data_IF_951425607872
#
_entry.id   IF_951425607872
#
_cell.length_a   1.000
_cell.length_b   1.000
_cell.length_c   1.000
_cell.angle_alpha   90.00
_cell.angle_beta   90.00
_cell.angle_gamma   90.00
#
_symmetry.space_group_name_H-M   'P 1'
#
loop_
_entity.id
_entity.type
_entity.pdbx_description
1 polymer ?
#
# COMPACT_ATOMS: atom_id res chain seq x y z
N UNK A 1 4.16 -23.39 -27.97
CA UNK A 1 3.82 -24.12 -26.88
C UNK A 1 4.99 -23.93 -25.65
N UNK A 2 5.93 -23.96 -25.62
CA UNK A 2 7.35 -23.07 -24.66
C UNK A 2 6.68 -22.07 -24.35
N UNK A 3 6.39 -21.08 -24.87
CA UNK A 3 6.60 -19.83 -24.37
C UNK A 3 4.90 -19.49 -23.47
N UNK A 4 3.61 -20.05 -23.76
CA UNK A 4 2.90 -20.28 -23.33
C UNK A 4 3.21 -21.20 -21.75
N UNK A 5 3.82 -22.29 -21.59
CA UNK A 5 3.90 -22.86 -20.93
C UNK A 5 5.16 -22.33 -19.54
N UNK A 6 5.96 -21.19 -19.68
CA UNK A 6 6.45 -20.26 -19.08
C UNK A 6 6.00 -19.46 -18.46
N UNK A 7 5.12 -19.05 -19.39
CA UNK A 7 4.37 -18.06 -18.68
C UNK A 7 3.57 -18.30 -17.54
N UNK A 8 2.71 -19.63 -17.85
CA UNK A 8 1.63 -20.84 -17.15
C UNK A 8 2.67 -20.58 -15.56
N UNK A 9 3.98 -21.29 -15.63
CA UNK A 9 4.29 -21.67 -14.60
C UNK A 9 4.74 -20.33 -14.15
N UNK A 10 5.22 -19.11 -14.61
CA UNK A 10 5.29 -17.72 -14.01
C UNK A 10 4.43 -17.26 -13.27
N UNK A 11 3.33 -17.15 -13.64
CA UNK A 11 2.43 -16.47 -13.07
C UNK A 11 1.87 -16.94 -11.64
N UNK A 12 1.39 -18.14 -11.60
CA UNK A 12 1.06 -19.32 -10.57
C UNK A 12 2.47 -18.91 -9.79
N UNK A 13 3.71 -18.61 -10.31
CA UNK A 13 4.65 -18.96 -9.13
C UNK A 13 4.70 -17.57 -8.78
N UNK A 14 4.44 -16.54 -9.51
CA UNK A 14 3.99 -15.12 -8.77
C UNK A 14 3.19 -14.84 -7.79
N UNK A 15 1.70 -15.58 -8.32
CA UNK A 15 0.64 -15.89 -7.53
C UNK A 15 1.00 -16.28 -5.85
N UNK A 16 1.41 -17.43 -6.25
CA UNK A 16 2.21 -17.62 -4.61
C UNK A 16 2.78 -16.92 -4.16
N UNK A 17 4.06 -16.51 -4.82
CA UNK A 17 4.91 -15.84 -3.78
C UNK A 17 4.36 -14.25 -3.84
N UNK A 18 3.27 -13.33 -4.15
CA UNK A 18 2.47 -12.68 -3.71
C UNK A 18 2.02 -12.95 -2.40
N UNK A 19 1.47 -14.50 -2.28
CA UNK A 19 1.25 -14.79 -1.12
C UNK A 19 2.46 -15.24 -0.22
N UNK A 20 3.54 -15.74 -0.29
CA UNK A 20 4.87 -16.61 0.69
C UNK A 20 5.55 -14.83 0.33
N UNK A 21 5.87 -14.41 -0.50
CA UNK A 21 6.97 -13.25 -0.57
C UNK A 21 6.53 -12.64 0.63
N UNK A 22 5.88 -12.91 1.40
CA UNK A 22 6.18 -11.60 2.78
C UNK A 22 6.96 -12.18 3.78
N UNK A 23 7.96 -11.13 3.94
CA UNK A 23 9.16 -11.36 4.41
C UNK A 23 9.19 -12.22 5.87
N UNK A 24 7.69 -12.06 6.68
CA UNK A 24 7.42 -13.23 7.56
C UNK A 24 7.08 -14.28 7.19
N UNK A 25 6.57 -14.88 6.40
CA UNK A 25 6.27 -16.13 6.36
C UNK A 25 7.12 -17.03 5.15
N UNK A 26 8.33 -16.26 4.24
CA UNK A 26 9.40 -17.36 3.71
C UNK A 26 10.65 -16.79 4.38
N UNK A 27 11.71 -17.52 4.06
CA UNK A 27 13.15 -17.19 4.51
C UNK A 27 13.63 -16.46 3.56
N UNK A 28 14.31 -14.93 4.03
CA UNK A 28 14.51 -13.57 3.08
C UNK A 28 15.35 -14.21 2.13
N UNK A 29 16.01 -15.35 1.81
CA UNK A 29 16.64 -15.51 0.39
C UNK A 29 15.97 -15.79 -0.90
N UNK A 30 14.68 -16.43 -0.22
CA UNK A 30 13.74 -16.55 -0.98
C UNK A 30 12.78 -15.43 -1.37
N UNK A 31 12.63 -14.63 -0.56
CA UNK A 31 11.89 -13.35 -0.34
C UNK A 31 12.60 -12.16 -1.79
N UNK A 32 14.16 -12.33 -1.01
CA UNK A 32 14.82 -11.73 -2.41
C UNK A 32 14.68 -11.75 -3.54
N UNK A 33 14.76 -13.44 -3.90
CA UNK A 33 14.16 -14.23 -5.88
C UNK A 33 13.12 -13.74 -6.22
N UNK A 34 12.05 -14.00 -5.24
CA UNK A 34 10.76 -13.73 -5.33
C UNK A 34 10.16 -12.47 -6.26
N UNK A 35 11.13 -11.48 -5.30
CA UNK A 35 10.88 -9.65 -5.44
C UNK A 35 11.21 -9.30 -6.74
N UNK A 36 12.07 -10.37 -7.16
CA UNK A 36 12.75 -9.68 -8.27
C UNK A 36 12.07 -10.08 -9.92
N UNK A 37 10.77 -11.35 -9.35
CA UNK A 37 9.71 -11.92 -10.66
C UNK A 37 8.93 -10.85 -10.71
N UNK A 38 8.34 -10.21 -9.85
CA UNK A 38 7.20 -9.17 -10.09
C UNK A 38 7.77 -7.81 -10.86
N UNK A 39 8.63 -7.82 -10.94
CA UNK A 39 9.02 -6.32 -11.75
C UNK A 39 9.48 -6.50 -13.34
N UNK A 40 10.14 -7.96 -13.59
CA UNK A 40 10.48 -8.47 -14.98
C UNK A 40 9.23 -9.50 -15.97
N UNK A 41 7.96 -9.23 -15.56
CA UNK A 41 7.38 -9.93 -16.39
C UNK A 41 8.06 -9.73 -17.93
N UNK A 42 8.05 -10.33 -18.86
CA UNK A 42 8.06 -10.67 -20.40
C UNK A 42 7.51 -9.49 -21.08
N UNK A 43 7.32 -7.93 -21.50
CA UNK A 43 6.79 -7.35 -22.37
C UNK A 43 6.28 -7.80 -23.37
N UNK A 44 4.76 -7.59 -24.03
CA UNK A 44 4.43 -7.75 -25.19
C UNK A 44 4.77 -7.11 -25.66
N UNK A 45 5.23 -7.28 -27.32
CA UNK A 45 5.80 -6.79 -28.33
C UNK A 45 4.97 -5.27 -28.61
N UNK A 46 5.77 -4.08 -29.08
CA UNK A 46 5.19 -3.09 -29.04
C UNK A 46 3.58 -2.81 -30.44
N UNK A 47 3.76 -3.42 -31.60
CA UNK A 47 3.11 -3.50 -32.38
C UNK A 47 1.42 -4.72 -31.63
N UNK A 48 1.88 -5.40 -30.80
CA UNK A 48 0.55 -5.98 -29.92
C UNK A 48 -0.06 -4.77 -29.74
N UNK A 49 1.07 -3.67 -28.54
CA UNK A 49 0.63 -3.17 -27.92
C UNK A 49 -0.27 -1.64 -28.68
N UNK A 50 -0.27 -1.23 -29.83
CA UNK A 50 -0.59 -0.34 -30.54
C UNK A 50 -1.67 -1.21 -31.07
N UNK A 51 -2.13 -2.04 -31.13
CA UNK A 51 -3.43 -2.82 -31.58
C UNK A 51 -4.26 -2.62 -30.35
N UNK A 52 -3.96 -3.07 -29.27
CA UNK A 52 -4.76 -2.54 -27.74
C UNK A 52 -5.16 -1.15 -27.94
N UNK A 53 -4.13 -0.34 -27.61
CA UNK A 53 -4.67 1.21 -27.92
C UNK A 53 -5.09 1.50 -28.86
N UNK A 54 -5.24 0.84 -29.87
CA UNK A 54 -6.28 1.77 -31.20
C UNK A 54 -7.57 0.72 -30.72
N UNK A 55 -7.69 -0.55 -30.48
CA UNK A 55 -8.58 -0.75 -30.50
C UNK A 55 -9.86 -0.56 -28.98
N UNK A 56 -8.95 0.23 -27.82
CA UNK A 56 -9.71 0.28 -26.43
C UNK A 56 -9.55 1.88 -26.93
N UNK A 57 -8.94 2.81 -27.62
CA UNK A 57 -8.81 4.33 -27.78
C UNK A 57 -9.94 4.94 -29.02
N UNK A 58 -9.35 4.04 -29.70
CA UNK A 58 -10.27 4.23 -30.94
C UNK A 58 -9.58 5.43 -32.39
N UNK A 59 -8.74 5.10 -31.84
CA UNK A 59 -7.22 6.13 -32.80
C UNK A 59 -5.95 5.44 -32.58
N UNK A 60 -5.35 6.01 -33.76
CA UNK A 60 -4.04 4.74 -33.96
C UNK A 60 -3.31 5.63 -32.65
N UNK A 61 -1.84 5.26 -32.42
CA UNK A 61 -0.90 5.63 -31.57
C UNK A 61 -0.35 6.90 -32.15
N UNK A 62 0.00 7.13 -33.19
CA UNK A 62 0.58 8.40 -34.24
C UNK A 62 -0.44 9.43 -34.09
N UNK A 63 -1.98 9.10 -34.10
CA UNK A 63 -2.63 10.72 -33.79
C UNK A 63 -2.92 10.59 -32.35
N UNK A 64 -2.73 10.38 -31.91
CA UNK A 64 -2.88 10.46 -30.00
C UNK A 64 -1.22 11.23 -29.69
N UNK A 65 -0.57 10.73 -29.69
CA UNK A 65 0.90 11.02 -29.28
C UNK A 65 1.66 11.25 -30.09
N UNK A 66 2.65 12.29 -29.70
CA UNK A 66 4.08 12.79 -30.88
C UNK A 66 5.05 12.04 -30.67
N UNK A 67 5.23 11.40 -29.46
CA UNK A 67 5.94 10.55 -29.40
C UNK A 67 5.92 9.56 -28.38
N UNK A 68 5.87 8.03 -28.69
CA UNK A 68 6.01 7.23 -27.76
C UNK A 68 7.17 5.94 -27.52
N UNK A 69 7.54 5.72 -26.42
CA UNK A 69 8.65 4.73 -26.20
C UNK A 69 8.05 3.29 -26.43
N UNK A 70 8.43 2.55 -27.23
CA UNK A 70 8.09 1.44 -27.69
C UNK A 70 8.93 0.34 -26.55
N UNK A 71 10.04 0.61 -26.04
CA UNK A 71 10.60 0.31 -24.68
C UNK A 71 9.74 0.53 -23.50
N UNK A 72 9.19 -0.54 -22.82
CA UNK A 72 8.47 0.09 -21.63
C UNK A 72 8.99 0.30 -20.13
N UNK A 73 8.75 1.66 -19.73
CA UNK A 73 9.25 1.58 -18.43
C UNK A 73 9.78 0.73 -17.33
N UNK A 74 8.43 -0.32 -17.33
CA UNK A 74 8.56 -1.67 -16.50
C UNK A 74 7.09 -2.54 -17.36
N UNK A 75 7.28 -3.37 -16.89
CA UNK A 75 6.42 -4.61 -17.45
C UNK A 75 6.25 -5.50 -16.03
N UNK A 76 4.85 -5.25 -15.50
CA UNK A 76 4.16 -6.28 -14.58
C UNK A 76 3.80 -7.49 -14.79
N UNK A 77 2.77 -8.48 -14.06
CA UNK A 77 2.00 -9.50 -14.17
C UNK A 77 0.92 -9.18 -14.78
N UNK A 78 0.36 -8.60 -14.58
CA UNK A 78 -1.19 -7.60 -15.39
C UNK A 78 -0.77 -6.76 -17.08
N UNK A 79 0.43 -5.74 -16.45
CA UNK A 79 0.53 -4.81 -17.55
C UNK A 79 1.22 -4.25 -17.61
N UNK A 80 1.58 -3.37 -18.89
CA UNK A 80 3.05 -2.60 -18.81
C UNK A 80 3.20 -1.42 -19.05
N UNK A 81 3.94 -0.63 -18.57
CA UNK A 81 4.12 0.91 -18.82
C UNK A 81 5.23 1.78 -19.35
N UNK A 82 4.20 2.30 -20.50
CA UNK A 82 5.09 3.10 -21.19
C UNK A 82 5.06 4.83 -21.14
N UNK A 83 6.35 5.46 -22.00
CA UNK A 83 6.22 6.91 -21.63
C UNK A 83 5.98 7.37 -23.08
N UNK A 84 4.80 8.16 -22.98
CA UNK A 84 4.56 9.12 -23.89
C UNK A 84 4.40 10.64 -24.23
N UNK A 85 4.79 11.01 -24.85
CA UNK A 85 4.03 12.60 -25.26
C UNK A 85 2.64 12.74 -25.85
N UNK A 86 1.85 13.56 -25.64
CA UNK A 86 0.58 13.97 -26.07
C UNK A 86 0.55 14.72 -27.31
N UNK A 87 0.19 14.56 -28.32
CA UNK A 87 -0.53 15.80 -29.58
C UNK A 87 -1.09 16.97 -28.82
N UNK A 88 -0.77 18.19 -29.07
CA UNK A 88 -1.60 19.30 -28.68
C UNK A 88 -0.75 20.27 -27.80
N UNK A 89 -1.19 19.60 -26.71
CA UNK A 89 -0.35 20.15 -24.85
C UNK A 89 0.72 19.91 -25.06
N UNK A 90 1.72 19.08 -25.60
CA UNK A 90 2.76 17.81 -25.54
C UNK A 90 3.36 17.56 -24.38
N UNK A 91 2.35 17.16 -23.48
CA UNK A 91 2.78 16.97 -22.03
C UNK A 91 2.96 15.69 -21.90
N UNK A 92 4.29 15.44 -20.54
CA UNK A 92 4.50 13.82 -20.71
C UNK A 92 3.38 13.09 -20.22
N UNK A 93 3.18 11.96 -20.54
CA UNK A 93 2.21 10.80 -19.56
C UNK A 93 2.55 9.63 -19.63
N UNK A 94 2.25 8.96 -18.89
CA UNK A 94 2.25 7.43 -19.13
C UNK A 94 1.56 6.49 -19.12
N UNK A 95 1.58 5.64 -20.33
CA UNK A 95 0.62 4.80 -20.43
C UNK A 95 0.66 3.47 -20.10
N UNK A 96 -0.45 2.82 -19.00
CA UNK A 96 -0.65 1.67 -18.42
C UNK A 96 -1.58 0.71 -19.68
N UNK A 97 -0.84 -0.65 -19.97
CA UNK A 97 -1.94 -1.29 -20.96
C UNK A 97 -2.05 -2.79 -20.32
N UNK A 98 -2.67 -3.42 -20.17
CA UNK A 98 -3.13 -4.75 -20.18
C UNK A 98 -2.53 -5.93 -20.87
N UNK A 99 -1.54 -6.67 -20.52
CA UNK A 99 -1.49 -7.57 -21.62
C UNK A 99 -2.45 -8.83 -22.08
N UNK A 100 -2.74 -9.00 -23.62
CA UNK A 100 -3.59 -9.52 -24.23
C UNK A 100 -3.68 -10.77 -23.73
N UNK A 101 -4.92 -11.02 -23.46
CA UNK A 101 -5.31 -12.48 -22.86
C UNK A 101 -5.20 -12.98 -21.57
N UNK A 102 -4.41 -11.81 -20.51
CA UNK A 102 -3.63 -12.30 -19.50
C UNK A 102 -5.02 -12.36 -18.62
N UNK A 103 -6.38 -12.23 -18.66
CA UNK A 103 -6.95 -11.80 -17.76
C UNK A 103 -7.87 -13.23 -18.09
N UNK A 104 -7.90 -14.36 -19.13
CA UNK A 104 -8.40 -15.24 -19.25
C UNK A 104 -7.46 -16.48 -18.71
N UNK A 105 -6.37 -16.00 -19.08
CA UNK A 105 -5.11 -17.13 -18.46
C UNK A 105 -5.16 -16.83 -16.55
N UNK A 106 -4.52 -15.83 -16.27
CA UNK A 106 -4.94 -15.79 -14.68
C UNK A 106 -6.32 -16.78 -14.31
N UNK A 107 -7.57 -16.08 -14.37
CA UNK A 107 -8.90 -16.53 -14.24
C UNK A 107 -8.91 -18.06 -14.24
N UNK A 108 -8.09 -18.58 -15.27
CA UNK A 108 -8.17 -20.25 -15.51
C UNK A 108 -6.83 -20.70 -14.70
N UNK A 109 -5.99 -20.02 -14.07
CA UNK A 109 -5.09 -20.29 -12.97
C UNK A 109 -5.61 -20.58 -11.33
N UNK A 110 -6.66 -19.13 -11.22
CA UNK A 110 -7.35 -19.50 -9.86
C UNK A 110 -7.99 -20.10 -10.05
N UNK A 111 -8.96 -20.74 -11.05
CA UNK A 111 -9.73 -21.96 -11.01
C UNK A 111 -9.21 -23.38 -10.93
N UNK A 112 -8.24 -23.68 -11.32
CA UNK A 112 -7.00 -24.92 -11.27
C UNK A 112 -6.88 -24.41 -9.80
N UNK A 113 -6.44 -23.43 -8.79
CA UNK A 113 -5.96 -23.81 -7.74
C UNK A 113 -7.12 -24.00 -6.55
N UNK A 114 -8.47 -23.24 -6.91
CA UNK A 114 -9.55 -23.49 -6.47
C UNK A 114 -9.94 -25.08 -6.34
N UNK A 115 -9.65 -25.81 -7.35
CA UNK A 115 -10.15 -27.26 -7.86
C UNK A 115 -8.92 -27.95 -6.72
N UNK A 116 -7.64 -27.35 -6.82
CA UNK A 116 -7.07 -27.98 -6.39
C UNK A 116 -6.95 -27.94 -4.17
N UNK A 117 -7.67 -26.82 -4.37
CA UNK A 117 -7.78 -26.34 -2.80
C UNK A 117 -8.98 -26.95 -2.07
N UNK A 118 -9.65 -27.59 -3.00
CA UNK A 118 -11.38 -28.24 -2.68
C UNK A 118 -10.65 -29.77 -2.60
N UNK A 119 -9.61 -30.50 -3.13
CA UNK A 119 -8.96 -31.64 -3.06
C UNK A 119 -8.46 -31.60 -2.11
N UNK A 120 -7.98 -30.61 -1.70
CA UNK A 120 -6.63 -30.80 -0.26
C UNK A 120 -7.47 -30.46 1.21
N UNK A 121 -8.39 -30.21 0.99
CA UNK A 121 -10.06 -29.92 2.60
C UNK A 121 -10.35 -31.05 2.29
N UNK A 122 -10.09 -31.80 1.29
CA UNK A 122 -11.13 -33.36 1.95
C UNK A 122 -9.77 -34.14 2.28
N UNK A 123 -8.72 -33.89 2.78
CA UNK A 123 -7.18 -34.32 3.16
C UNK A 123 -7.39 -33.89 5.03
N UNK A 124 -6.34 -34.30 5.45
CA UNK A 124 -6.68 -33.90 7.27
C UNK A 124 -5.95 -32.26 7.21
N UNK A 125 -6.14 -31.12 5.98
CA UNK A 125 -6.02 -30.45 6.35
C UNK A 125 -6.71 -29.43 7.01
N UNK A 126 -6.82 -28.52 8.12
CA UNK A 126 -7.58 -28.06 8.63
C UNK A 126 -7.41 -26.56 8.16
N UNK A 127 -7.06 -26.39 7.14
CA UNK A 127 -7.14 -24.79 6.65
C UNK A 127 -7.75 -24.42 5.46
N UNK A 128 -8.97 -23.74 5.27
CA UNK A 128 -9.24 -22.91 4.51
C UNK A 128 -9.09 -22.71 3.11
N UNK A 129 -8.60 -23.10 2.19
CA UNK A 129 -7.56 -23.17 1.38
C UNK A 129 -8.33 -22.37 0.31
N UNK A 130 -9.67 -23.04 0.35
CA UNK A 130 -10.73 -22.62 -0.43
C UNK A 130 -11.16 -21.23 -0.82
N UNK A 131 -11.59 -20.98 0.60
CA UNK A 131 -11.70 -19.27 1.30
C UNK A 131 -10.81 -18.66 1.05
N UNK A 132 -10.23 -18.97 1.08
CA UNK A 132 -8.18 -17.95 0.73
C UNK A 132 -8.04 -17.81 -1.21
N UNK A 133 -8.15 -18.68 -1.63
CA UNK A 133 -8.70 -18.71 -3.36
C UNK A 133 -9.29 -17.79 -3.42
N UNK A 134 -11.08 -17.58 -3.17
CA UNK A 134 -11.76 -17.15 -3.19
C UNK A 134 -11.27 -15.46 -3.11
N UNK A 135 -11.21 -15.21 -1.72
CA UNK A 135 -10.61 -13.91 -1.73
C UNK A 135 -9.56 -13.24 -3.12
N UNK A 136 -8.58 -14.14 -3.07
CA UNK A 136 -7.87 -13.72 -4.42
C UNK A 136 -8.23 -13.90 -5.64
N UNK A 137 -9.66 -14.48 -6.09
CA UNK A 137 -9.89 -14.19 -7.38
C UNK A 137 -10.50 -13.18 -7.31
N UNK A 138 -10.93 -12.63 -6.05
CA UNK A 138 -11.95 -11.27 -6.24
C UNK A 138 -11.05 -9.98 -5.98
N UNK A 139 -9.78 -10.02 -5.44
CA UNK A 139 -8.73 -9.10 -5.45
C UNK A 139 -7.97 -8.90 -6.77
N UNK A 140 -7.72 -10.19 -7.31
CA UNK A 140 -7.05 -10.09 -8.74
C UNK A 140 -8.13 -9.87 -10.05
N UNK A 141 -9.41 -10.04 -9.67
CA UNK A 141 -10.55 -9.52 -10.74
C UNK A 141 -10.64 -7.98 -10.14
N UNK A 142 -10.23 -7.26 -9.28
CA UNK A 142 -10.08 -6.12 -9.30
C UNK A 142 -9.12 -5.29 -9.99
N UNK A 143 -8.02 -6.05 -9.51
CA UNK A 143 -6.81 -5.37 -10.81
C UNK A 143 -6.84 -5.15 -12.14
N UNK A 144 -7.73 -6.02 -12.87
CA UNK A 144 -8.12 -6.22 -14.41
C UNK A 144 -8.82 -4.29 -14.36
N UNK A 145 -8.98 -4.03 -13.70
CA UNK A 145 -10.28 -2.88 -14.25
C UNK A 145 -9.55 -1.57 -13.84
N UNK A 146 -8.96 -0.62 -14.94
CA UNK A 146 -8.15 0.44 -14.63
C UNK A 146 -9.14 1.57 -14.49
N UNK A 147 -10.43 1.21 -14.67
CA UNK A 147 -11.31 2.71 -14.35
C UNK A 147 -11.42 3.02 -13.00
N UNK A 148 -11.44 1.24 -12.36
CA UNK A 148 -11.45 1.73 -10.48
C UNK A 148 -10.19 2.02 -10.27
N UNK A 149 -9.09 1.76 -10.63
CA UNK A 149 -7.88 2.22 -10.62
C UNK A 149 -7.83 3.71 -10.52
N UNK A 150 -8.21 4.26 -11.71
CA UNK A 150 -8.46 5.63 -12.04
C UNK A 150 -9.34 6.52 -10.95
N UNK A 151 -10.40 5.74 -10.79
CA UNK A 151 -11.26 6.64 -10.09
C UNK A 151 -10.56 6.20 -8.50
N UNK A 152 -10.19 5.72 -7.97
CA UNK A 152 -9.45 5.16 -6.86
C UNK A 152 -8.45 6.33 -6.70
N UNK A 153 -7.39 6.69 -7.62
CA UNK A 153 -6.64 7.51 -7.62
C UNK A 153 -6.91 9.08 -7.62
N UNK A 154 -7.78 9.40 -8.51
CA UNK A 154 -8.66 10.59 -8.60
C UNK A 154 -9.21 11.09 -7.03
N UNK A 155 -10.22 9.72 -6.35
CA UNK A 155 -10.44 9.85 -4.40
C UNK A 155 -9.63 10.67 -4.18
N UNK A 156 -8.04 9.63 -4.15
CA UNK A 156 -7.23 9.59 -3.17
C UNK A 156 -6.50 11.06 -2.90
N UNK A 157 -6.29 11.74 -4.61
CA UNK A 157 -5.39 13.14 -5.18
C UNK A 157 -6.33 13.92 -4.79
N UNK A 158 -7.88 14.13 -4.81
CA UNK A 158 -8.38 15.25 -4.33
C UNK A 158 -8.47 15.46 -2.88
N UNK A 159 -8.90 13.97 -1.63
CA UNK A 159 -8.65 14.38 -0.88
C UNK A 159 -7.30 15.04 0.04
N UNK A 160 -6.53 14.31 -0.70
CA UNK A 160 -5.20 14.70 -0.19
C UNK A 160 -4.56 16.46 -0.58
N UNK A 161 -5.38 16.96 -1.94
CA UNK A 161 -5.29 18.48 -2.30
C UNK A 161 -6.04 19.30 -1.58
N UNK A 162 -7.23 18.65 -1.26
CA UNK A 162 -8.12 19.72 -0.58
C UNK A 162 -7.86 20.07 0.89
N UNK A 163 -7.33 18.68 1.85
CA UNK A 163 -6.73 18.76 2.88
C UNK A 163 -6.07 19.35 3.41
N UNK A 164 -4.76 20.16 2.12
CA UNK A 164 -3.37 19.90 2.78
C UNK A 164 -2.99 21.42 1.65
N UNK A 165 -1.90 22.45 2.72
CA UNK A 165 -1.69 23.22 1.70
C UNK A 165 -0.89 23.03 0.37
N UNK A 166 -0.24 22.03 0.63
CA UNK A 166 0.62 21.08 -0.02
C UNK A 166 0.44 19.70 0.04
N UNK A 167 0.19 19.31 -0.67
CA UNK A 167 -0.34 17.52 -0.86
C UNK A 167 1.09 17.02 0.04
N UNK A 168 0.99 15.76 0.80
CA UNK A 168 2.03 15.47 1.47
C UNK A 168 3.00 14.34 0.57
N UNK A 169 2.23 13.85 -0.56
CA UNK A 169 2.91 13.23 -1.29
C UNK A 169 2.12 13.49 -2.90
N UNK A 170 2.78 13.23 -4.07
CA UNK A 170 1.88 13.15 -5.22
C UNK A 170 0.84 12.45 -5.59
N UNK A 171 0.43 12.61 -6.26
CA UNK A 171 -0.82 11.39 -6.90
C UNK A 171 -0.65 11.89 -8.93
N UNK A 172 -0.68 11.00 -9.05
CA UNK A 172 -0.62 11.34 -11.19
C UNK A 172 -1.61 11.86 -11.16
N UNK A 173 -2.21 12.83 -11.66
CA UNK A 173 -2.97 13.33 -12.58
C UNK A 173 -3.59 12.35 -13.66
N UNK A 174 -4.89 11.53 -13.53
CA UNK A 174 -6.11 10.59 -14.75
C UNK A 174 -6.10 11.42 -15.65
N UNK A 175 -6.28 11.06 -16.93
CA UNK A 175 -6.39 12.06 -18.61
C UNK A 175 -7.79 11.09 -18.41
N UNK A 176 -8.88 11.40 -18.15
CA UNK A 176 -9.84 10.50 -17.64
C UNK A 176 -10.75 10.34 -19.28
N UNK A 177 -10.61 11.19 -20.19
CA UNK A 177 -10.64 10.54 -21.50
C UNK A 177 -10.10 9.77 -22.06
N UNK A 178 -9.17 9.60 -21.93
CA UNK A 178 -8.44 8.18 -22.24
C UNK A 178 -8.33 6.91 -21.34
N UNK A 179 -8.98 6.65 -20.59
CA UNK A 179 -9.49 5.59 -19.43
C UNK A 179 -10.54 4.70 -20.29
N UNK A 180 -9.90 3.47 -20.12
CA UNK A 180 -10.99 2.45 -20.13
C UNK A 180 -10.10 0.89 -19.23
N UNK A 181 -11.31 -0.15 -19.53
CA UNK A 181 -10.43 -1.31 -18.61
C UNK A 181 -9.42 -1.79 -18.67
N UNK A 182 -8.92 -1.54 -19.98
CA UNK A 182 -7.51 -2.03 -20.19
C UNK A 182 -6.62 -1.02 -20.20
N UNK A 183 -6.59 -0.30 -20.24
CA UNK A 183 -5.62 1.21 -20.60
C UNK A 183 -5.88 2.23 -19.75
N UNK A 184 -5.03 2.95 -19.37
CA UNK A 184 -4.83 3.76 -18.50
C UNK A 184 -3.68 4.80 -18.58
N UNK A 185 -4.01 5.98 -19.01
CA UNK A 185 -3.16 7.48 -19.35
C UNK A 185 -3.02 8.76 -18.14
N UNK A 186 -2.18 8.58 -17.73
CA UNK A 186 -1.65 9.57 -16.55
C UNK A 186 -0.54 10.41 -16.48
N UNK A 187 -0.69 11.08 -15.95
CA UNK A 187 0.65 12.33 -16.16
C UNK A 187 1.34 11.73 -15.59
N UNK A 188 2.84 11.69 -16.32
CA UNK A 188 4.51 11.30 -16.06
C UNK A 188 4.66 12.57 -14.81
N UNK A 189 5.30 11.23 -14.12
CA UNK A 189 6.02 12.04 -12.90
C UNK A 189 7.68 11.80 -12.77
N UNK A 190 8.11 13.39 -12.99
CA UNK A 190 10.15 12.28 -12.99
C UNK A 190 10.08 12.64 -11.48
N UNK A 191 10.49 11.08 -11.29
CA UNK A 191 11.78 10.76 -10.26
C UNK A 191 12.45 9.36 -10.32
N UNK A 192 13.28 9.31 -9.12
CA UNK A 192 13.74 7.69 -9.16
C UNK A 192 12.86 6.95 -8.08
N UNK A 193 12.85 5.48 -8.64
CA UNK A 193 12.54 4.47 -7.59
C UNK A 193 13.05 4.99 -6.15
N UNK A 194 12.28 4.22 -5.10
CA UNK A 194 12.94 4.41 -3.50
C UNK A 194 13.98 3.50 -3.54
N UNK A 195 14.15 2.40 -4.48
CA UNK A 195 14.85 1.40 -3.96
C UNK A 195 16.21 1.99 -4.77
N UNK A 196 16.24 2.63 -5.41
CA UNK A 196 17.35 3.41 -6.44
C UNK A 196 17.84 4.51 -5.39
N UNK A 197 17.72 5.04 -4.51
CA UNK A 197 18.09 6.16 -3.34
C UNK A 197 19.27 6.54 -3.22
N UNK A 198 19.68 4.93 -2.34
CA UNK A 198 20.83 4.53 -1.69
C UNK A 198 22.40 4.93 -2.80
N UNK A 199 22.03 3.96 -4.02
CA UNK A 199 22.69 4.56 -5.46
C UNK A 199 23.10 5.87 -5.97
N UNK A 200 21.49 6.57 -5.90
CA UNK A 200 21.37 7.57 -6.54
C UNK A 200 22.56 8.70 -5.46
N UNK A 201 21.77 8.90 -3.84
CA UNK A 201 23.30 9.40 -3.47
C UNK A 201 24.49 9.36 -3.58
N UNK A 202 25.22 7.96 -3.81
CA UNK A 202 26.43 7.91 -3.99
C UNK A 202 26.80 7.64 -5.20
N UNK A 203 26.26 8.05 -6.28
CA UNK A 203 26.62 8.32 -7.99
C UNK A 203 26.94 10.19 -7.32
N UNK A 204 25.75 10.83 -6.57
CA UNK A 204 26.42 11.74 -6.54
C UNK A 204 27.36 12.61 -5.59
N UNK A 205 28.03 11.83 -5.00
CA UNK A 205 29.05 12.00 -4.14
C UNK A 205 28.62 12.23 -2.93
N UNK A 206 27.17 12.22 -2.46
CA UNK A 206 26.58 12.50 -1.15
C UNK A 206 27.09 11.34 -0.52
N UNK A 207 27.57 11.54 0.80
CA UNK A 207 27.57 10.66 2.08
C UNK A 207 26.76 10.06 2.71
N UNK A 208 26.83 9.13 2.52
CA UNK A 208 24.38 8.26 3.02
C UNK A 208 24.51 8.82 4.55
N UNK A 209 25.59 9.33 5.49
CA UNK A 209 25.46 9.47 6.78
C UNK A 209 25.59 10.77 7.08
N UNK A 210 25.57 12.00 6.12
CA UNK A 210 25.27 13.04 6.26
C UNK A 210 24.20 14.00 6.71
N UNK A 211 23.97 14.80 7.33
CA UNK A 211 22.94 15.30 7.40
C UNK A 211 21.85 16.05 5.99
N UNK A 212 22.80 16.18 4.90
CA UNK A 212 21.68 16.40 3.90
C UNK A 212 21.17 15.04 3.37
N UNK A 213 21.89 13.56 3.52
CA UNK A 213 21.12 12.69 3.07
C UNK A 213 20.45 11.90 4.04
N UNK A 214 20.61 12.61 5.69
CA UNK A 214 19.66 12.11 6.77
C UNK A 214 18.33 12.78 6.63
N UNK A 215 18.50 14.23 6.29
CA UNK A 215 17.07 15.13 6.04
C UNK A 215 16.39 14.35 5.13
N UNK A 216 16.94 14.07 3.77
CA UNK A 216 15.96 13.56 2.88
C UNK A 216 15.28 12.36 3.03
N UNK A 217 16.07 11.40 3.46
CA UNK A 217 15.00 10.20 4.14
C UNK A 217 13.98 10.96 5.30
N UNK A 218 14.32 11.30 6.00
CA UNK A 218 13.29 11.98 7.11
C UNK A 218 12.35 12.24 6.17
N UNK A 219 12.43 13.35 5.30
CA UNK A 219 10.99 14.28 4.71
C UNK A 219 10.34 12.76 3.89
N UNK A 220 10.95 12.25 2.91
CA UNK A 220 10.44 11.09 2.38
C UNK A 220 9.34 10.62 3.61
N UNK A 221 10.17 9.91 4.66
CA UNK A 221 9.37 9.01 5.54
C UNK A 221 8.12 9.86 6.47
N UNK A 222 8.12 11.11 6.44
CA UNK A 222 7.58 12.09 7.27
C UNK A 222 6.48 12.43 5.80
N UNK A 223 6.55 12.33 4.81
CA UNK A 223 5.93 12.67 3.63
C UNK A 223 4.60 11.66 3.77
N UNK A 224 4.97 10.12 3.63
CA UNK A 224 4.48 9.04 3.90
C UNK A 224 3.77 8.72 4.89
N UNK A 225 4.48 8.97 5.73
CA UNK A 225 3.75 8.89 7.26
C UNK A 225 2.28 9.81 7.56
N UNK A 226 2.66 10.83 6.81
CA UNK A 226 1.08 12.14 7.17
C UNK A 226 0.37 11.55 6.25
N UNK A 227 0.79 10.94 4.86
CA UNK A 227 -0.19 10.59 3.83
C UNK A 227 -1.22 9.77 4.27
N UNK A 228 -0.52 8.08 4.94
CA UNK A 228 -1.34 7.58 4.90
C UNK A 228 -2.20 7.74 6.35
N UNK A 229 -1.17 8.68 7.55
CA UNK A 229 -2.29 8.41 8.42
C UNK A 229 -3.40 9.65 7.93
N UNK A 230 -3.21 10.50 7.12
CA UNK A 230 -4.85 11.25 6.43
C UNK A 230 -5.86 10.36 6.07
N UNK A 231 -5.37 9.26 4.84
CA UNK A 231 -5.94 8.30 4.32
C UNK A 231 -6.65 7.51 4.79
N UNK A 232 -5.82 6.86 6.26
CA UNK A 232 -6.66 6.37 6.78
C UNK A 232 -7.56 6.54 8.42
N UNK A 233 -6.76 7.20 8.80
CA UNK A 233 -7.59 7.84 10.23
C UNK A 233 -8.97 9.19 9.73
N UNK A 234 -8.60 9.98 8.76
CA UNK A 234 -9.40 11.10 8.30
C UNK A 234 -10.55 10.32 7.09
N UNK A 235 -10.11 10.15 6.40
CA UNK A 235 -10.82 9.32 4.60
C UNK A 235 -11.74 7.79 5.17
N UNK A 236 -10.63 7.17 5.63
CA UNK A 236 -10.97 5.71 6.00
C UNK A 236 -11.22 4.99 4.67
N UNK A 237 -10.82 5.88 3.03
CA UNK A 237 -10.03 5.37 1.93
C UNK A 237 -8.64 5.33 1.57
N UNK A 238 -8.00 4.59 1.49
CA UNK A 238 -6.51 4.43 1.41
C UNK A 238 -5.86 3.65 0.38
N UNK A 239 -4.56 3.93 -0.24
CA UNK A 239 -3.74 2.76 -0.56
C UNK A 239 -3.61 2.28 -0.19
N UNK A 240 -3.61 0.80 -0.51
CA UNK A 240 -3.15 0.12 0.68
C UNK A 240 -1.89 -1.28 0.37
N UNK A 241 -0.94 -0.74 -0.83
CA UNK A 241 0.12 -1.22 -0.88
C UNK A 241 1.18 -0.05 -1.11
N UNK A 242 1.92 0.30 -0.18
CA UNK A 242 3.04 1.18 -0.04
C UNK A 242 4.39 0.42 -0.35
N UNK A 243 4.49 -0.57 -1.55
CA UNK A 243 5.48 -1.31 -2.16
C UNK A 243 6.65 -0.11 -2.53
N UNK A 244 8.02 -0.45 -2.03
CA UNK A 244 8.37 0.05 -2.53
C UNK A 244 8.97 1.02 -4.23
N UNK A 245 8.32 -0.17 -4.92
CA UNK A 245 8.54 -0.51 -6.07
C UNK A 245 7.20 0.86 -6.55
N UNK A 246 6.26 1.09 -6.08
CA UNK A 246 5.35 2.41 -6.42
C UNK A 246 5.60 3.54 -5.74
N UNK A 247 6.93 4.05 -5.11
CA UNK A 247 7.59 4.75 -4.83
C UNK A 247 8.38 5.80 -5.42
N UNK A 248 8.18 6.88 -6.24
CA UNK A 248 9.32 7.59 -6.60
C UNK A 248 10.10 8.75 -5.62
N UNK A 249 10.72 9.39 -5.85
CA UNK A 249 11.48 10.35 -5.01
C UNK A 249 11.66 11.18 -6.18
N UNK A 250 11.17 12.55 -6.18
CA UNK A 250 11.43 13.66 -7.16
C UNK A 250 12.15 14.51 -6.70
N UNK A 251 12.31 15.55 -7.21
CA UNK A 251 12.96 16.41 -6.58
C UNK A 251 13.01 17.12 -5.58
N UNK A 252 13.60 17.50 -4.70
CA UNK A 252 13.35 17.94 -3.74
C UNK A 252 13.21 16.85 -2.37
N UNK A 253 13.02 15.86 -2.76
CA UNK A 253 12.91 15.04 -1.72
C UNK A 253 10.89 14.95 -1.72
N UNK A 254 10.45 15.37 -2.77
CA UNK A 254 9.04 14.95 -2.85
C UNK A 254 8.54 13.35 -2.89
N UNK A 255 7.58 12.83 -2.50
CA UNK A 255 7.32 11.80 -2.75
C UNK A 255 6.33 11.71 -3.63
N UNK A 256 6.20 10.68 -4.92
CA UNK A 256 5.41 10.09 -5.46
C UNK A 256 4.55 8.95 -5.08
N UNK A 257 3.32 8.76 -5.32
CA UNK A 257 2.85 7.17 -5.38
C UNK A 257 2.06 7.01 -6.56
N UNK A 258 2.42 5.29 -7.24
CA UNK A 258 1.69 5.44 -8.23
C UNK A 258 0.82 4.24 -8.63
N UNK A 259 1.25 3.38 -8.32
CA UNK A 259 0.09 2.34 -8.41
C UNK A 259 -1.20 2.23 -7.34
N UNK A 260 -2.41 2.61 -7.65
CA UNK A 260 -3.93 2.37 -6.85
C UNK A 260 -4.74 1.54 -7.29
N UNK A 261 -4.18 0.33 -8.20
CA UNK A 261 -4.91 -1.32 -8.18
C UNK A 261 -5.57 -1.48 -6.77
N UNK A 262 -4.37 -1.73 -6.05
CA UNK A 262 -4.73 -1.77 -4.40
C UNK A 262 -5.18 -0.51 -3.40
N UNK A 263 -6.27 -0.65 -3.31
CA UNK A 263 -7.58 0.39 -2.32
C UNK A 263 -8.62 -0.11 -1.25
N UNK A 264 -8.19 0.31 -0.24
CA UNK A 264 -9.34 -0.11 0.47
C UNK A 264 -10.37 0.70 1.45
N UNK A 265 -11.62 0.69 1.39
CA UNK A 265 -12.22 1.20 2.46
C UNK A 265 -12.31 0.78 3.91
N UNK A 266 -12.12 1.58 4.67
CA UNK A 266 -12.31 1.47 5.92
C UNK A 266 -13.61 2.12 6.54
N UNK A 267 -14.31 1.01 6.83
CA UNK A 267 -15.89 1.46 7.56
C UNK A 267 -15.49 2.43 8.77
N UNK A 268 -16.21 3.52 9.15
CA UNK A 268 -16.49 4.65 10.13
C UNK A 268 -16.15 3.88 11.24
N UNK A 269 -16.74 2.77 11.91
CA UNK A 269 -16.74 2.28 13.45
C UNK A 269 -15.45 1.79 13.16
N UNK A 270 -14.75 0.85 12.19
CA UNK A 270 -13.11 0.52 12.57
C UNK A 270 -12.30 2.09 12.05
N UNK A 271 -12.85 2.81 11.95
CA UNK A 271 -11.70 3.95 11.16
C UNK A 271 -11.29 4.77 12.56
N UNK A 272 -12.40 4.73 13.30
CA UNK A 272 -12.27 5.80 14.58
C UNK A 272 -12.18 4.93 15.91
N UNK A 273 -12.19 3.30 15.80
CA UNK A 273 -12.01 2.29 16.69
C UNK A 273 -10.65 2.45 16.82
N UNK A 274 -9.60 2.11 15.53
CA UNK A 274 -8.55 2.70 14.81
C UNK A 274 -7.52 3.83 15.33
N UNK A 275 -8.78 4.69 15.50
CA UNK A 275 -8.07 5.95 15.58
C UNK A 275 -8.12 6.93 17.36
N UNK A 276 -8.86 5.34 18.00
CA UNK A 276 -8.19 5.28 19.58
C UNK A 276 -7.53 4.47 20.01
N UNK A 277 -6.79 3.05 18.84
CA UNK A 277 -6.13 2.28 18.96
C UNK A 277 -4.29 3.07 18.99
N UNK A 278 -5.02 3.98 18.22
CA UNK A 278 -3.32 4.95 17.76
C UNK A 278 -2.57 5.41 18.94
N UNK A 279 -4.31 6.31 19.50
CA UNK A 279 -4.04 7.13 20.76
C UNK A 279 -3.53 5.89 21.83
N UNK A 280 -3.94 5.16 22.00
CA UNK A 280 -3.68 4.51 23.24
C UNK A 280 -2.05 3.94 23.21
N UNK A 281 -1.69 3.27 21.76
CA UNK A 281 -0.70 2.61 21.82
C UNK A 281 0.55 4.02 21.36
N UNK A 282 0.14 5.57 21.50
CA UNK A 282 0.91 6.39 21.44
C UNK A 282 1.17 7.15 22.86
N UNK A 283 0.07 6.98 23.84
CA UNK A 283 -0.09 7.20 25.09
C UNK A 283 0.59 6.33 25.79
N UNK A 284 1.41 5.03 25.28
CA UNK A 284 1.22 3.63 25.81
C UNK A 284 0.63 3.24 27.19
N UNK A 285 -0.79 3.24 26.76
CA UNK A 285 -2.29 3.76 27.93
C UNK A 285 -2.63 2.11 27.86
N UNK A 286 -2.23 0.89 28.32
CA UNK A 286 -2.64 -0.60 28.08
C UNK A 286 -4.24 -0.78 28.34
N UNK A 287 -4.94 -0.29 28.95
CA UNK A 287 -6.22 0.14 29.44
C UNK A 287 -6.73 0.01 27.92
N UNK A 288 -6.78 1.29 27.89
CA UNK A 288 -7.22 2.41 26.54
C UNK A 288 -6.85 1.10 25.15
N UNK A 289 -5.97 0.69 25.05
CA UNK A 289 -5.67 -0.63 24.14
C UNK A 289 -6.68 -1.74 24.11
N UNK A 290 -6.86 -2.11 25.58
CA UNK A 290 -7.86 -2.87 25.82
C UNK A 290 -9.29 -2.82 25.02
N UNK A 291 -9.66 -1.98 25.61
CA UNK A 291 -11.11 -0.72 25.21
C UNK A 291 -10.85 -0.90 23.20
N UNK A 292 -10.27 -0.71 23.34
CA UNK A 292 -9.86 -0.14 21.39
C UNK A 292 -10.04 -1.46 21.05
N UNK A 293 -9.59 -2.40 21.41
CA UNK A 293 -9.61 -4.32 21.14
C UNK A 293 -10.75 -4.47 20.74
N UNK A 294 -11.50 -4.11 21.85
CA UNK A 294 -13.46 -4.10 21.67
C UNK A 294 -13.87 -3.86 20.98
N UNK A 295 -13.88 -2.43 21.17
CA UNK A 295 -14.49 -1.80 20.06
C UNK A 295 -14.24 -1.91 18.47
N UNK A 296 -13.03 -2.66 18.30
CA UNK A 296 -12.70 -3.07 16.93
C UNK A 296 -12.96 -4.19 16.60
N UNK A 297 -13.74 -5.62 17.70
CA UNK A 297 -13.87 -6.22 17.45
C UNK A 297 -12.53 -7.50 17.35
N UNK A 298 -11.73 -7.33 17.92
CA UNK A 298 -10.55 -7.96 17.97
C UNK A 298 -10.45 -8.38 19.55
N UNK A 299 -10.71 -10.00 19.36
CA UNK A 299 -10.94 -10.66 20.65
C UNK A 299 -10.21 -11.91 20.25
N UNK A 300 -9.05 -11.82 22.43
CA UNK A 300 -8.12 -12.23 22.51
C UNK A 300 -8.31 -13.30 23.31
N UNK A 301 -7.69 -14.30 23.83
CA UNK A 301 -8.26 -15.29 25.14
C UNK A 301 -6.75 -15.24 25.24
N UNK A 302 -5.87 -14.49 26.27
CA UNK A 302 -5.07 -14.00 27.10
C UNK A 302 -4.92 -14.96 28.33
N UNK A 303 -3.86 -15.52 28.47
CA UNK A 303 -3.72 -16.79 29.68
C UNK A 303 -2.72 -15.90 30.90
N UNK A 304 -2.22 -14.55 30.51
CA UNK A 304 -1.35 -14.15 31.12
C UNK A 304 -1.26 -13.47 32.51
N UNK A 305 -0.26 -13.27 33.50
CA UNK A 305 -0.66 -12.52 34.27
C UNK A 305 -0.55 -10.97 34.58
N UNK A 306 -0.34 -10.69 33.30
CA UNK A 306 0.15 -9.75 32.77
C UNK A 306 -0.51 -8.70 31.81
N UNK A 307 -1.67 -9.49 31.14
CA UNK A 307 -2.23 -9.29 29.99
C UNK A 307 -2.39 -8.10 29.51
N UNK A 308 -2.85 -6.69 30.10
CA UNK A 308 -2.76 -5.63 29.87
C UNK A 308 -1.52 -5.34 28.83
N UNK A 309 -0.41 -5.29 29.93
CA UNK A 309 0.93 -4.65 29.03
C UNK A 309 0.97 -5.53 27.71
N UNK A 310 1.01 -7.08 27.99
CA UNK A 310 0.70 -7.85 26.94
C UNK A 310 0.20 -7.79 25.55
N UNK A 311 -1.34 -7.37 25.77
CA UNK A 311 -2.10 -6.51 25.09
C UNK A 311 -1.31 -5.04 24.40
N UNK A 312 -0.78 -4.31 24.54
CA UNK A 312 -0.23 -3.28 24.41
C UNK A 312 0.84 -3.23 23.52
N UNK A 313 2.20 -4.32 24.00
CA UNK A 313 3.35 -5.12 23.38
C UNK A 313 2.76 -5.43 21.41
N UNK A 314 1.63 -6.44 21.96
CA UNK A 314 0.97 -6.82 20.89
C UNK A 314 0.41 -5.79 19.72
N UNK A 315 -0.34 -4.84 20.16
CA UNK A 315 -1.16 -3.86 19.23
C UNK A 315 0.33 -3.29 18.73
N UNK A 316 1.64 -2.39 19.34
CA UNK A 316 2.41 -1.80 19.12
C UNK A 316 3.12 -2.83 18.02
N UNK A 317 3.58 -3.94 18.38
CA UNK A 317 3.96 -4.91 17.58
C UNK A 317 3.26 -5.31 15.99
N UNK A 318 1.72 -5.05 15.98
CA UNK A 318 0.77 -5.11 14.77
C UNK A 318 0.84 -3.86 14.11
N UNK A 319 0.99 -3.12 14.82
CA UNK A 319 0.06 -1.32 14.55
C UNK A 319 1.36 -0.68 14.32
N UNK A 320 1.98 -0.13 15.01
CA UNK A 320 3.17 0.81 14.76
C UNK A 320 4.39 0.47 14.23
N UNK A 321 4.90 1.28 13.62
CA UNK A 321 6.22 1.46 12.78
C UNK A 321 7.92 1.00 13.38
N UNK A 322 7.35 0.90 14.97
CA UNK A 322 8.30 0.94 16.35
C UNK A 322 7.55 -0.14 17.03
N UNK A 323 9.02 -1.27 16.67
CA UNK A 323 8.67 -2.63 17.61
C UNK A 323 8.83 -1.87 19.28
N UNK A 324 8.22 -2.85 20.26
CA UNK A 324 8.22 -3.12 21.49
C UNK A 324 10.20 -3.39 22.05
N UNK A 325 10.57 -2.81 23.18
CA UNK A 325 11.46 -3.39 23.26
C UNK A 325 11.74 -5.10 23.59
N UNK A 326 12.60 -5.49 23.33
CA UNK A 326 12.97 -7.13 23.49
C UNK A 326 11.73 -7.73 22.18
N UNK A 327 11.19 -6.76 21.03
CA UNK A 327 10.90 -7.86 20.34
C UNK A 327 11.18 -8.03 18.84
N UNK A 328 12.16 -8.78 18.35
CA UNK A 328 12.72 -8.79 17.48
C UNK A 328 11.70 -9.07 16.43
N UNK A 329 10.81 -9.69 15.84
CA UNK A 329 10.08 -9.69 14.77
C UNK A 329 8.83 -10.73 14.99
N UNK A 330 7.50 -10.30 14.36
CA UNK A 330 6.66 -11.83 14.71
C UNK A 330 7.59 -12.72 14.15
N UNK A 331 7.79 -13.42 14.22
CA UNK A 331 8.26 -15.06 14.32
C UNK A 331 6.79 -15.83 14.17
N UNK A 332 5.99 -16.15 13.68
CA UNK A 332 5.00 -16.45 13.94
C UNK A 332 4.78 -18.03 14.17
N UNK A 333 6.08 -18.93 13.83
CA UNK A 333 6.07 -20.48 14.37
C UNK A 333 7.00 -20.59 15.07
N UNK A 334 7.71 -19.26 15.79
CA UNK A 334 8.13 -19.51 17.12
C UNK A 334 7.40 -19.97 18.31
N UNK A 335 7.88 -20.92 19.23
CA UNK A 335 7.16 -21.16 20.69
C UNK A 335 6.48 -19.91 21.52
N UNK A 336 7.59 -18.53 21.53
CA UNK A 336 7.65 -17.45 22.68
C UNK A 336 6.88 -16.27 21.80
N UNK A 337 6.52 -17.01 20.20
CA UNK A 337 5.24 -16.10 19.91
C UNK A 337 4.48 -15.25 20.44
N UNK A 338 4.39 -13.84 20.03
CA UNK A 338 3.14 -12.91 20.71
C UNK A 338 1.98 -13.73 20.60
N UNK A 339 1.81 -14.12 19.22
CA UNK A 339 0.94 -14.55 18.62
C UNK A 339 0.30 -15.83 19.42
N UNK A 340 1.01 -16.72 19.68
CA UNK A 340 0.45 -17.81 20.56
C UNK A 340 0.29 -17.61 21.85
N UNK A 341 0.89 -16.64 22.40
CA UNK A 341 0.66 -16.35 23.84
C UNK A 341 -0.79 -15.43 23.93
N UNK A 342 -0.88 -14.77 23.08
CA UNK A 342 -2.00 -14.12 23.09
C UNK A 342 -3.80 -14.50 22.61
N UNK A 343 -2.91 -15.98 21.67
CA UNK A 343 -4.27 -16.53 21.25
C UNK A 343 -5.34 -15.21 20.40
N UNK A 344 -5.47 -14.94 19.24
CA UNK A 344 -6.33 -14.11 18.41
C UNK A 344 -7.50 -15.32 18.25
N UNK A 345 -8.81 -14.41 18.99
CA UNK A 345 -10.22 -15.47 18.21
C UNK A 345 -10.73 -14.71 17.33
N UNK A 346 -10.95 -13.84 17.07
CA UNK A 346 -11.35 -12.90 16.12
C UNK A 346 -10.60 -11.42 15.67
N UNK A 347 -10.58 -11.28 14.50
CA UNK A 347 -10.10 -10.21 14.15
C UNK A 347 -10.78 -9.98 12.44
N UNK A 348 -11.02 -8.29 12.14
CA UNK A 348 -11.98 -8.07 11.11
C UNK A 348 -11.27 -8.20 10.21
N UNK A 349 -11.66 -8.35 8.94
CA UNK A 349 -10.86 -8.35 7.70
C UNK A 349 -10.34 -7.40 7.56
N UNK A 350 -10.88 -6.05 7.48
CA UNK A 350 -10.57 -4.89 6.72
C UNK A 350 -9.24 -4.03 7.49
N UNK A 351 -9.12 -4.78 8.91
CA UNK A 351 -8.04 -4.49 9.66
C UNK A 351 -6.41 -5.01 9.12
N UNK A 352 -6.90 -6.00 8.30
CA UNK A 352 -5.61 -7.21 8.00
C UNK A 352 -4.62 -5.98 6.76
N UNK A 353 -5.75 -5.34 6.12
CA UNK A 353 -4.92 -4.03 4.79
C UNK A 353 -4.23 -2.73 5.92
N UNK A 354 -4.38 -2.48 6.95
CA UNK A 354 -3.96 -1.39 7.59
C UNK A 354 -2.64 -1.92 8.09
N UNK A 355 -3.11 -3.12 8.73
CA UNK A 355 -2.02 -3.97 9.13
C UNK A 355 -0.68 -4.14 7.87
N UNK A 356 -0.81 -4.69 7.24
CA UNK A 356 -0.08 -4.87 5.80
C UNK A 356 0.86 -3.54 5.51
N UNK A 357 -0.28 -2.43 5.28
CA UNK A 357 -0.01 -1.14 5.58
C UNK A 357 0.99 -0.47 6.01
N UNK A 358 1.00 -0.82 7.34
CA UNK A 358 1.90 -0.48 8.87
C UNK A 358 3.53 -0.92 8.38
N UNK A 359 3.15 -2.18 8.09
CA UNK A 359 4.33 -3.55 8.19
C UNK A 359 5.12 -2.96 7.25
N UNK A 360 4.61 -2.22 5.99
CA UNK A 360 5.46 -2.23 4.78
C UNK A 360 5.66 -0.74 4.63
N UNK A 361 5.62 0.30 6.03
CA UNK A 361 6.11 1.31 6.35
C UNK A 361 7.48 1.26 7.29
N UNK A 362 6.99 0.16 8.04
CA UNK A 362 8.01 -0.33 9.09
C UNK A 362 8.92 -0.97 8.18
N UNK A 363 9.01 -1.52 6.91
CA UNK A 363 10.15 -2.17 6.54
C UNK A 363 10.35 -0.77 5.61
N UNK A 364 10.01 0.31 5.12
CA UNK A 364 10.45 1.34 4.37
C UNK A 364 11.42 2.33 5.42
N UNK A 365 10.72 2.38 6.68
CA UNK A 365 11.65 3.05 7.61
C UNK A 365 12.87 2.13 8.38
N UNK A 366 12.89 1.11 8.32
CA UNK A 366 14.00 0.22 8.16
C UNK A 366 15.19 0.13 6.99
N UNK A 367 14.45 -0.10 6.32
CA UNK A 367 15.71 0.50 4.94
C UNK A 367 16.01 1.56 4.50
N UNK A 368 15.58 3.37 5.44
CA UNK A 368 15.43 4.16 5.15
C UNK A 368 16.56 4.42 6.61
N UNK A 369 17.30 3.60 6.94
CA UNK A 369 17.65 3.65 8.51
C UNK A 369 16.89 4.01 9.94
N UNK A 370 15.99 4.70 9.63
CA UNK A 370 15.13 5.79 10.73
C UNK A 370 14.21 4.39 11.50
N UNK A 371 14.22 4.85 12.97
CA UNK A 371 13.60 4.71 13.91
C UNK A 371 12.56 5.35 13.92
N UNK A 372 11.20 5.28 13.78
CA UNK A 372 10.28 6.17 14.52
C UNK A 372 8.96 5.25 14.56
N UNK A 373 7.99 5.58 15.34
CA UNK A 373 6.59 5.34 15.60
C UNK A 373 5.30 6.21 14.89
N UNK A 374 4.90 5.30 13.78
CA UNK A 374 3.78 6.03 12.90
C UNK A 374 2.77 6.39 14.10
N UNK A 375 2.37 5.48 15.41
CA UNK A 375 1.20 5.83 16.08
C UNK A 375 1.39 7.29 16.13
N UNK A 376 2.61 7.63 17.34
CA UNK A 376 3.34 8.92 17.41
C UNK A 376 2.98 9.93 16.30
N UNK A 377 3.62 9.66 15.30
CA UNK A 377 3.03 10.15 14.32
C UNK A 377 1.47 10.70 13.88
N UNK A 378 0.72 9.87 14.15
CA UNK A 378 -0.02 10.20 14.46
C UNK A 378 -1.66 10.44 14.74
N UNK A 379 -0.66 10.64 16.07
CA UNK A 379 -1.47 11.39 17.06
C UNK A 379 -2.63 12.01 16.50
N UNK A 380 -1.66 13.45 16.05
CA UNK A 380 -2.37 14.62 15.83
C UNK A 380 -3.57 14.48 15.34
N UNK A 381 -3.62 13.45 14.16
CA UNK A 381 -4.58 13.24 12.83
C UNK A 381 -5.81 12.52 13.28
N UNK A 382 -5.40 11.18 14.62
CA UNK A 382 -6.53 10.79 15.47
C UNK A 382 -7.08 11.08 16.12
N UNK A 383 -6.69 12.59 16.80
CA UNK A 383 -7.50 13.59 17.80
C UNK A 383 -8.08 14.25 17.06
N UNK A 384 -7.95 14.65 15.70
CA UNK A 384 -8.63 15.56 14.79
C UNK A 384 -9.51 15.02 14.23
N UNK A 385 -10.05 13.59 14.01
CA UNK A 385 -10.12 12.72 13.40
C UNK A 385 -11.33 12.11 14.46
N UNK A 386 -11.47 11.98 15.89
CA UNK A 386 -12.11 11.86 17.05
C UNK A 386 -12.52 12.58 17.14
N UNK A 387 -12.12 14.40 17.57
CA UNK A 387 -12.90 15.04 17.63
C UNK A 387 -14.11 15.61 16.57
N UNK A 388 -13.59 15.45 15.40
CA UNK A 388 -14.79 16.02 14.27
C UNK A 388 -15.98 14.68 14.44
N UNK A 389 -15.58 13.11 14.34
CA UNK A 389 -16.72 12.01 15.05
C UNK A 389 -17.45 12.58 16.38
N UNK A 390 -17.24 13.55 17.40
CA UNK A 390 -17.73 13.74 18.41
C UNK A 390 -17.36 12.88 19.61
N UNK A 391 -16.14 12.23 19.90
CA UNK A 391 -15.90 11.44 20.46
C UNK A 391 -14.74 11.81 21.40
N UNK A 392 -13.64 12.73 21.03
CA UNK A 392 -13.39 13.56 21.63
C UNK A 392 -13.55 15.46 21.75
N UNK A 393 -13.79 15.62 23.23
CA UNK A 393 -14.13 17.18 23.40
C UNK A 393 -12.77 18.01 23.49
N UNK A 394 -12.84 18.95 22.67
CA UNK A 394 -12.22 20.14 22.71
C UNK A 394 -11.27 20.60 24.04
N UNK A 395 -11.30 20.13 25.27
CA UNK A 395 -10.21 20.20 26.55
C UNK A 395 -9.37 19.12 26.19
N UNK A 396 -9.50 17.87 25.72
CA UNK A 396 -8.67 16.64 25.96
C UNK A 396 -7.76 16.79 24.29
N UNK A 397 -7.81 17.83 23.62
CA UNK A 397 -6.81 17.90 22.24
C UNK A 397 -5.40 18.50 23.15
N UNK A 398 -4.32 17.57 22.65
CA UNK A 398 -3.02 18.39 22.95
C UNK A 398 -2.58 20.09 22.52
N UNK A 399 -2.14 21.30 23.01
CA UNK A 399 -1.93 22.21 22.16
C UNK A 399 -1.59 22.49 21.41
N UNK A 400 -1.06 21.80 20.18
CA UNK A 400 -0.65 21.95 19.23
C UNK A 400 -1.62 21.71 17.89
N UNK A 401 -2.98 20.64 18.59
CA UNK A 401 -3.98 20.97 17.62
C UNK A 401 -5.50 21.84 17.83
N UNK A 402 -5.00 22.31 19.38
CA UNK A 402 -5.88 23.52 19.30
C UNK A 402 -5.61 24.82 18.66
N UNK A 403 -4.04 24.98 18.51
CA UNK A 403 -3.98 26.25 17.84
C UNK A 403 -4.18 25.98 16.14
N UNK A 404 -3.67 25.13 15.52
CA UNK A 404 -4.29 24.69 14.06
C UNK A 404 -6.04 25.00 14.34
N UNK A 405 -6.58 24.65 15.19
CA UNK A 405 -8.09 24.72 15.12
C UNK A 405 -8.33 26.44 15.33
N UNK A 406 -7.83 27.18 16.04
CA UNK A 406 -8.28 28.26 16.04
C UNK A 406 -7.68 29.37 15.21
N UNK A 407 -6.97 28.60 14.25
CA UNK A 407 -6.31 29.04 13.16
C UNK A 407 -7.58 29.03 11.52
N UNK A 408 -8.09 27.97 11.59
CA UNK A 408 -8.95 27.71 10.81
C UNK A 408 -10.24 28.28 11.02
N UNK A 409 -10.94 28.75 12.53
CA UNK A 409 -12.39 29.01 13.03
C UNK A 409 -11.78 30.82 12.27
N UNK A 410 -10.73 31.03 12.73
CA UNK A 410 -10.35 32.53 12.57
C UNK A 410 -10.55 33.09 10.62
N UNK A 411 -10.26 31.61 9.96
CA UNK A 411 -10.33 31.77 8.69
C UNK A 411 -11.84 31.19 7.52
N UNK A 412 -12.52 31.44 8.84
CA UNK A 412 -13.91 31.06 8.08
C UNK A 412 -14.57 29.57 7.72
N UNK A 413 -12.99 29.00 7.81
CA UNK A 413 -13.37 27.38 7.06
C UNK A 413 -13.86 26.15 8.27
N UNK A 414 -15.04 26.55 9.16
CA UNK A 414 -15.46 25.22 9.55
C UNK A 414 -16.27 24.50 8.12
#
# INVERSE_FOLDING_TARGET
MSWLLTRFMLCALILIAQIIGKPDLAPSAWVRRLVTLFDRAPATPFDTVQLVLKKELGQSVGEIFENFEAEPLGSASIAQVHRARLKGDKSDVVVKVQHPGIQELMMTDIRNLQAFALYMQKTDIKFDLYSVTKEIEKQIGYEFDFVREANAMERIRRFLYENNKKSPVLVPRVLKDMVTRRVLVMEYIDGIPILNLGDEIAKRGINPGSKIAMTAKQNILKSMTLAYGQMILKSGFFHADPHPGNILICKGSEVALLDYGQVKDLPDSLRLGYANLVLAMADNDPIRVSESYRELGIDTLSKCENELQELLKFAQTLFDTKLPPGVVMLQPFSEDSLIKKIAVQAFPEELFSVLRTVHLLRGLSVGLGINYSCAEQWRPIAEEALYLAGRLKGTDLKPRVRKCRLFRRLLGRE
#
